data_IF_620335476152
#
_entry.id   IF_620335476152
#
_cell.length_a   1.000
_cell.length_b   1.000
_cell.length_c   1.000
_cell.angle_alpha   90.00
_cell.angle_beta   90.00
_cell.angle_gamma   90.00
#
_symmetry.space_group_name_H-M   'P 1'
#
loop_
_entity.id
_entity.type
_entity.pdbx_description
1 polymer ?
#
# COMPACT_ATOMS: atom_id res chain seq x y z
N UNK A 1 -0.08 -22.65 -39.60
CA UNK A 1 -0.14 -22.65 -38.65
C UNK A 1 1.01 -24.21 -38.28
N UNK A 2 1.88 -23.97 -36.51
CA UNK A 2 2.47 -24.63 -36.35
C UNK A 2 2.26 -25.78 -34.85
N UNK A 3 1.96 -26.84 -34.81
CA UNK A 3 0.94 -27.29 -34.35
C UNK A 3 2.29 -28.36 -33.66
N UNK A 4 2.15 -27.93 -32.54
CA UNK A 4 3.58 -29.13 -31.31
C UNK A 4 2.70 -30.30 -31.36
N UNK A 5 2.83 -31.54 -31.01
CA UNK A 5 2.24 -32.88 -30.30
C UNK A 5 3.44 -32.65 -28.94
N UNK A 6 2.63 -32.74 -27.96
CA UNK A 6 3.08 -33.25 -26.35
C UNK A 6 2.50 -34.78 -25.84
N UNK A 7 3.44 -35.30 -25.05
CA UNK A 7 2.96 -36.63 -24.68
C UNK A 7 3.18 -36.58 -23.21
N UNK A 8 2.30 -36.99 -22.45
CA UNK A 8 2.36 -37.16 -20.99
C UNK A 8 1.60 -38.42 -20.55
N UNK A 9 2.45 -38.56 -19.37
CA UNK A 9 2.15 -39.67 -18.77
C UNK A 9 1.35 -39.87 -17.56
N UNK A 10 0.19 -40.50 -17.41
CA UNK A 10 -0.58 -40.71 -16.17
C UNK A 10 -0.25 -41.82 -15.24
N UNK A 11 -0.24 -41.84 -14.35
CA UNK A 11 0.22 -42.80 -13.11
C UNK A 11 -1.37 -43.39 -12.66
N UNK A 12 -1.75 -44.25 -13.24
CA UNK A 12 -3.08 -45.01 -12.66
C UNK A 12 -3.08 -45.04 -11.34
N UNK A 13 -2.06 -45.81 -10.81
CA UNK A 13 -2.15 -46.01 -9.56
C UNK A 13 -2.40 -45.21 -8.38
N UNK A 14 -2.04 -43.99 -8.95
CA UNK A 14 -2.33 -42.54 -8.18
C UNK A 14 -4.13 -42.45 -7.71
N UNK A 15 -4.79 -42.05 -7.25
CA UNK A 15 -6.07 -41.89 -7.25
C UNK A 15 -6.39 -40.79 -7.63
N UNK A 16 -5.72 -39.33 -7.39
CA UNK A 16 -5.89 -38.68 -8.11
C UNK A 16 -5.60 -38.17 -9.92
N UNK A 17 -4.70 -38.66 -10.36
CA UNK A 17 -4.12 -39.36 -12.04
C UNK A 17 -5.41 -39.99 -12.39
N UNK A 18 -6.07 -41.09 -11.79
CA UNK A 18 -6.65 -41.90 -12.47
C UNK A 18 -8.17 -40.94 -12.45
N UNK A 19 -8.65 -40.37 -11.54
CA UNK A 19 -10.14 -39.49 -11.53
C UNK A 19 -9.62 -38.77 -12.59
N UNK A 20 -8.23 -38.15 -12.81
CA UNK A 20 -7.65 -36.90 -14.52
C UNK A 20 -7.97 -38.25 -15.35
N UNK A 21 -7.27 -39.29 -15.20
CA UNK A 21 -7.87 -40.05 -16.62
C UNK A 21 -9.06 -40.43 -17.01
N UNK A 22 -10.03 -41.02 -16.24
CA UNK A 22 -11.82 -41.07 -15.98
C UNK A 22 -12.20 -39.74 -16.71
N UNK A 23 -12.06 -38.37 -16.15
CA UNK A 23 -12.25 -37.63 -16.57
C UNK A 23 -12.07 -36.90 -18.28
N UNK A 24 -11.02 -37.42 -18.54
CA UNK A 24 -10.45 -36.55 -19.89
C UNK A 24 -11.00 -38.14 -20.84
N UNK A 25 -11.31 -39.48 -20.38
CA UNK A 25 -11.24 -40.75 -21.22
C UNK A 25 -13.16 -40.27 -21.66
N UNK A 26 -13.59 -39.97 -20.35
CA UNK A 26 -15.16 -39.43 -20.89
C UNK A 26 -15.52 -38.57 -21.79
N UNK A 27 -14.65 -37.67 -22.08
CA UNK A 27 -14.52 -35.94 -22.97
C UNK A 27 -15.06 -36.36 -24.36
N UNK A 28 -16.36 -35.54 -25.01
CA UNK A 28 -16.12 -36.19 -26.65
C UNK A 28 -14.72 -35.75 -27.40
N UNK A 29 -14.07 -34.25 -26.56
CA UNK A 29 -12.43 -34.16 -27.48
C UNK A 29 -11.66 -34.15 -26.73
N UNK A 30 -10.96 -35.39 -26.29
CA UNK A 30 -9.62 -35.36 -25.21
C UNK A 30 -9.00 -34.31 -25.43
N UNK A 31 -7.97 -34.02 -26.72
CA UNK A 31 -7.13 -33.26 -27.11
C UNK A 31 -8.07 -31.85 -26.58
N UNK A 32 -8.83 -31.17 -26.74
CA UNK A 32 -9.18 -30.31 -26.88
C UNK A 32 -9.15 -30.13 -25.33
N UNK A 33 -9.73 -30.82 -24.36
CA UNK A 33 -9.49 -30.70 -23.03
C UNK A 33 -8.52 -30.59 -22.13
N UNK A 34 -7.62 -31.78 -22.58
CA UNK A 34 -6.26 -31.21 -21.85
C UNK A 34 -5.61 -29.86 -22.17
N UNK A 35 -5.73 -29.63 -23.75
CA UNK A 35 -5.12 -28.36 -24.03
C UNK A 35 -5.95 -27.50 -23.27
N UNK A 36 -7.15 -26.52 -22.97
CA UNK A 36 -7.90 -25.89 -22.41
C UNK A 36 -7.41 -25.99 -20.88
N UNK A 37 -7.34 -26.96 -20.19
CA UNK A 37 -7.20 -27.10 -18.84
C UNK A 37 -5.56 -26.80 -18.70
N UNK A 38 -4.70 -26.93 -19.54
CA UNK A 38 -3.11 -26.64 -19.57
C UNK A 38 -3.04 -25.19 -19.76
N UNK A 39 -4.02 -24.27 -20.63
CA UNK A 39 -4.13 -23.09 -21.14
C UNK A 39 -5.00 -22.22 -19.80
N UNK A 40 -5.93 -23.39 -19.07
CA UNK A 40 -6.56 -22.47 -17.66
C UNK A 40 -5.45 -22.41 -16.36
N UNK A 41 -4.56 -23.18 -16.29
CA UNK A 41 -3.29 -23.71 -15.37
C UNK A 41 -2.19 -22.44 -15.46
N UNK A 42 -1.98 -21.90 -17.08
CA UNK A 42 -1.01 -20.64 -17.34
C UNK A 42 -1.27 -19.67 -17.56
N UNK A 43 -3.28 -19.26 -17.38
CA UNK A 43 -3.86 -17.97 -17.38
C UNK A 43 -4.16 -17.73 -15.49
N UNK A 44 -4.00 -18.46 -14.87
CA UNK A 44 -4.13 -18.22 -13.11
C UNK A 44 -3.25 -18.20 -12.77
N UNK A 45 -1.91 -18.70 -13.31
CA UNK A 45 -0.18 -18.45 -13.36
C UNK A 45 0.03 -17.00 -13.26
N UNK A 46 -0.81 -16.58 -14.84
CA UNK A 46 -0.55 -15.27 -14.92
C UNK A 46 -1.12 -14.35 -14.36
N UNK A 47 -2.26 -14.47 -13.54
CA UNK A 47 -2.92 -13.49 -12.51
C UNK A 47 -1.93 -13.45 -11.17
N UNK A 48 -1.71 -15.04 -10.89
CA UNK A 48 -0.88 -14.74 -9.70
C UNK A 48 0.12 -16.05 -9.86
N UNK A 49 1.16 -16.28 -9.87
CA UNK A 49 2.32 -17.09 -9.71
C UNK A 49 1.53 -18.70 -8.62
N UNK A 50 1.15 -18.75 -7.88
CA UNK A 50 1.09 -19.40 -6.72
C UNK A 50 -0.85 -19.94 -6.56
N UNK A 51 -1.29 -19.30 -7.72
CA UNK A 51 -3.11 -19.43 -7.61
C UNK A 51 -2.99 -20.61 -7.85
N UNK A 52 -2.51 -21.56 -8.81
CA UNK A 52 -2.55 -22.67 -9.26
C UNK A 52 -2.44 -23.80 -8.44
N UNK A 53 -1.42 -23.88 -7.65
CA UNK A 53 -1.24 -24.23 -6.71
C UNK A 53 -1.95 -24.00 -5.23
N UNK A 54 -2.70 -23.08 -4.85
CA UNK A 54 -3.21 -23.21 -3.68
C UNK A 54 -4.56 -23.49 -4.00
N UNK A 55 -5.03 -23.52 -5.08
CA UNK A 55 -6.65 -23.52 -5.94
C UNK A 55 -6.14 -25.76 -5.93
N UNK A 56 -5.37 -25.70 -6.45
CA UNK A 56 -5.52 -27.48 -6.01
C UNK A 56 -5.10 -27.82 -4.57
N UNK A 57 -4.53 -27.20 -3.74
CA UNK A 57 -4.25 -27.54 -2.38
C UNK A 57 -6.05 -27.60 -1.38
N UNK A 58 -6.61 -26.60 -1.97
CA UNK A 58 -8.02 -26.20 -1.23
C UNK A 58 -8.71 -27.28 -1.72
N UNK A 59 -9.06 -27.57 -2.93
CA UNK A 59 -9.59 -28.28 -3.74
C UNK A 59 -9.81 -30.14 -2.87
N UNK A 60 -8.39 -30.24 -3.08
CA UNK A 60 -7.90 -31.59 -2.68
C UNK A 60 -8.60 -31.35 -0.75
N UNK A 61 -8.52 -30.40 -0.59
CA UNK A 61 -8.85 -30.68 1.28
C UNK A 61 -10.54 -30.30 1.08
N UNK A 62 -11.35 -30.64 0.20
CA UNK A 62 -12.68 -30.65 0.08
C UNK A 62 -13.20 -29.07 0.40
N UNK A 63 -12.31 -27.94 0.10
CA UNK A 63 -12.64 -26.52 -0.04
C UNK A 63 -13.70 -25.73 -0.60
N UNK A 64 -14.80 -25.37 0.03
CA UNK A 64 -15.68 -24.59 -0.54
C UNK A 64 -15.66 -23.57 -1.52
N UNK A 65 -16.68 -23.26 -2.50
CA UNK A 65 -16.88 -22.02 -3.29
C UNK A 65 -16.41 -20.68 -2.47
N UNK A 66 -16.85 -20.87 -1.41
CA UNK A 66 -16.28 -19.72 -0.24
C UNK A 66 -15.62 -19.97 0.06
N UNK A 67 -14.84 -20.86 -0.06
CA UNK A 67 -12.87 -20.64 1.02
C UNK A 67 -11.94 -20.02 -0.46
N UNK A 68 -12.74 -20.58 -1.67
CA UNK A 68 -12.21 -20.01 -3.30
C UNK A 68 -12.22 -18.45 -3.06
N UNK A 69 -13.84 -17.44 -2.31
CA UNK A 69 -13.81 -16.16 -2.46
C UNK A 69 -12.96 -15.88 -1.75
N UNK A 70 -13.07 -16.59 -0.26
CA UNK A 70 -11.95 -15.68 0.45
C UNK A 70 -10.30 -15.84 0.35
N UNK A 71 -10.32 -16.64 -0.91
CA UNK A 71 -8.51 -17.20 -0.63
C UNK A 71 -8.48 -15.41 -2.01
N UNK A 72 -9.43 -15.92 -2.78
CA UNK A 72 -9.40 -14.68 -4.27
C UNK A 72 -9.00 -13.39 -3.41
N UNK A 73 -10.12 -13.09 -2.63
CA UNK A 73 -9.83 -11.55 -1.51
C UNK A 73 -8.52 -11.20 -1.07
N UNK A 74 -7.94 -12.16 -0.09
CA UNK A 74 -6.33 -12.14 0.10
C UNK A 74 -5.61 -12.16 -0.73
N UNK A 75 -5.84 -12.45 -1.97
CA UNK A 75 -4.22 -12.82 -2.67
C UNK A 75 -4.69 -11.03 -3.38
N UNK A 76 -5.82 -10.49 -3.82
CA UNK A 76 -5.96 -9.13 -3.90
C UNK A 76 -5.57 -8.28 -2.89
N UNK A 77 -5.80 -8.97 -1.59
CA UNK A 77 -5.05 -7.64 -0.61
C UNK A 77 -3.34 -7.88 -1.03
N UNK A 78 -2.86 -9.09 -0.68
CA UNK A 78 -1.28 -9.22 -1.02
C UNK A 78 -0.66 -8.45 -2.08
N UNK A 79 -1.28 -8.03 -3.02
CA UNK A 79 -0.74 -7.45 -4.16
C UNK A 79 -0.58 -5.72 -4.13
N UNK A 80 -1.20 -4.91 -2.89
CA UNK A 80 -1.29 -3.84 -2.51
C UNK A 80 0.41 -3.38 -2.11
N UNK A 81 1.15 -3.17 -2.75
CA UNK A 81 2.59 -2.42 -1.88
C UNK A 81 2.24 -2.08 -0.97
N UNK A 82 1.92 -2.40 0.44
CA UNK A 82 1.61 -2.52 1.85
C UNK A 82 3.07 -2.19 2.50
N UNK A 83 2.61 -0.33 1.87
CA UNK A 83 3.66 1.08 3.02
C UNK A 83 3.00 0.80 3.99
N UNK A 84 3.47 0.69 5.29
CA UNK A 84 3.46 0.85 6.44
C UNK A 84 3.79 2.38 7.24
N UNK A 85 3.25 2.92 8.10
CA UNK A 85 3.82 3.93 8.79
C UNK A 85 5.01 3.77 9.82
N UNK A 86 6.01 4.09 9.23
CA UNK A 86 7.35 3.96 10.12
C UNK A 86 7.72 4.68 10.89
N UNK A 87 7.27 6.07 10.77
CA UNK A 87 7.69 7.44 11.56
C UNK A 87 6.87 8.12 10.98
N UNK A 88 6.81 9.74 12.30
CA UNK A 88 5.75 10.85 12.20
C UNK A 88 6.74 11.46 12.49
N UNK A 89 6.48 13.08 11.46
CA UNK A 89 7.21 14.16 11.92
C UNK A 89 6.43 15.35 11.93
N UNK A 90 6.98 16.26 12.43
CA UNK A 90 6.32 17.46 12.62
C UNK A 90 7.36 18.73 11.92
N UNK A 91 6.61 19.77 11.96
CA UNK A 91 7.34 20.89 11.08
C UNK A 91 6.73 22.16 11.73
N UNK A 92 6.75 23.53 12.14
CA UNK A 92 6.12 24.82 12.51
C UNK A 92 7.13 25.73 12.23
N UNK A 93 5.92 26.82 11.61
CA UNK A 93 6.60 27.90 10.96
C UNK A 93 7.28 28.71 12.20
N UNK A 94 8.80 29.41 12.03
CA UNK A 94 9.70 29.85 12.73
C UNK A 94 8.81 31.41 12.48
N UNK A 95 8.22 31.88 13.59
CA UNK A 95 7.92 33.25 13.55
C UNK A 95 9.00 34.47 13.91
N UNK A 96 10.47 33.64 14.44
CA UNK A 96 11.28 34.66 15.34
C UNK A 96 12.56 35.16 13.73
N UNK A 97 12.31 34.43 12.47
CA UNK A 97 12.67 34.87 11.07
C UNK A 97 12.13 35.86 10.34
N UNK A 98 13.03 36.72 9.90
CA UNK A 98 12.23 37.44 8.64
C UNK A 98 11.45 36.51 7.28
N UNK A 99 9.98 36.53 7.20
CA UNK A 99 9.37 35.67 6.03
C UNK A 99 8.95 34.40 6.49
N UNK A 100 9.10 34.57 7.98
CA UNK A 100 8.57 33.04 8.70
C UNK A 100 8.74 31.72 7.72
N UNK A 101 10.33 31.14 8.08
CA UNK A 101 10.49 29.80 7.19
C UNK A 101 9.62 28.64 7.88
N UNK A 102 9.58 28.03 7.41
CA UNK A 102 9.54 26.38 8.02
C UNK A 102 10.49 26.24 8.75
N UNK A 103 10.41 25.15 10.01
CA UNK A 103 11.31 24.19 10.45
C UNK A 103 11.58 23.43 9.97
N UNK A 104 12.72 22.63 10.19
CA UNK A 104 13.28 21.37 10.00
C UNK A 104 11.85 20.40 10.47
N UNK A 105 12.11 19.17 9.69
CA UNK A 105 11.13 18.45 9.76
C UNK A 105 12.18 17.44 11.41
N UNK A 106 10.50 17.41 12.19
CA UNK A 106 11.64 16.45 13.61
C UNK A 106 10.47 15.58 13.80
N UNK A 107 11.13 14.40 14.43
CA UNK A 107 10.66 13.34 14.62
C UNK A 107 9.91 13.35 15.90
N UNK A 108 8.15 13.13 15.65
CA UNK A 108 6.85 12.79 16.75
C UNK A 108 6.83 11.86 17.06
N UNK A 109 5.67 11.09 18.13
CA UNK A 109 5.03 10.46 18.39
C UNK A 109 3.79 10.21 17.60
N UNK A 110 3.39 9.05 17.37
CA UNK A 110 2.11 8.37 17.00
C UNK A 110 1.21 9.77 16.98
N UNK A 111 1.06 9.20 18.36
CA UNK A 111 -0.22 10.07 19.30
C UNK A 111 -0.04 11.67 19.22
N UNK A 112 0.84 12.00 19.08
CA UNK A 112 1.42 13.38 18.66
C UNK A 112 0.91 14.04 17.16
N UNK A 113 0.58 13.06 16.42
CA UNK A 113 0.93 13.29 14.70
C UNK A 113 -1.07 12.91 14.34
N UNK A 114 -1.32 12.27 15.56
CA UNK A 114 -3.05 12.08 15.22
C UNK A 114 -3.75 13.02 15.86
N UNK A 115 -3.29 13.52 17.14
CA UNK A 115 -3.45 15.07 17.92
C UNK A 115 -3.72 15.57 16.93
N UNK A 116 -2.72 16.60 16.26
CA UNK A 116 -2.19 17.29 15.17
C UNK A 116 -3.41 17.41 13.97
N UNK A 117 -3.74 15.86 13.76
CA UNK A 117 -4.49 15.64 12.48
C UNK A 117 -6.18 15.81 13.36
N UNK A 118 -6.20 16.09 14.57
CA UNK A 118 -7.85 16.45 15.16
C UNK A 118 -7.72 17.81 15.10
N UNK A 119 -6.60 18.21 15.17
CA UNK A 119 -6.87 20.19 15.47
C UNK A 119 -5.75 20.70 14.43
N UNK A 120 -5.92 20.54 13.26
CA UNK A 120 -5.32 21.21 12.26
C UNK A 120 -5.08 22.90 12.45
N UNK A 121 -3.74 23.23 12.25
CA UNK A 121 -3.28 24.50 12.27
C UNK A 121 -2.29 24.86 11.21
N UNK A 122 -2.45 25.99 11.05
CA UNK A 122 -1.68 26.93 9.56
C UNK A 122 -0.76 27.21 9.86
N UNK A 123 -0.04 26.62 11.41
CA UNK A 123 1.38 27.11 11.40
C UNK A 123 2.11 25.78 11.54
N UNK A 124 1.54 24.68 11.89
CA UNK A 124 1.95 23.30 12.20
C UNK A 124 1.55 22.63 11.39
N UNK A 125 2.50 21.91 10.52
CA UNK A 125 2.27 20.91 9.43
C UNK A 125 2.87 19.33 10.10
N UNK A 126 2.50 18.05 9.65
CA UNK A 126 2.48 16.41 10.05
C UNK A 126 2.53 15.87 9.09
N UNK A 127 3.56 15.03 8.76
CA UNK A 127 3.64 13.86 7.95
C UNK A 127 3.82 12.45 8.36
N UNK A 128 3.42 11.56 7.45
CA UNK A 128 3.62 10.52 8.23
C UNK A 128 4.87 9.55 6.92
N UNK A 129 5.60 8.92 7.75
CA UNK A 129 6.87 8.28 6.60
C UNK A 129 6.36 6.50 6.66
N UNK A 130 5.86 6.42 5.14
CA UNK A 130 5.90 5.09 4.59
C UNK A 130 7.11 4.32 4.85
N UNK A 131 7.05 3.16 5.10
CA UNK A 131 8.44 2.03 4.45
C UNK A 131 8.07 0.74 3.98
N UNK A 132 7.96 -0.43 2.98
CA UNK A 132 7.81 -1.35 3.04
C UNK A 132 8.20 -2.33 4.26
N UNK A 133 6.47 -3.48 4.29
CA UNK A 133 6.23 -3.95 5.13
C UNK A 133 7.70 -4.98 5.52
N UNK A 134 8.34 -5.34 4.35
CA UNK A 134 8.80 -6.46 4.04
C UNK A 134 9.83 -5.76 3.85
N UNK A 135 11.02 -5.72 5.02
CA UNK A 135 12.12 -4.81 4.69
C UNK A 135 12.79 -4.66 3.43
N UNK A 136 13.28 -3.37 2.90
CA UNK A 136 13.99 -3.48 1.61
C UNK A 136 15.41 -3.94 1.26
N UNK A 137 14.91 -5.00 0.61
CA UNK A 137 16.48 -6.00 0.05
C UNK A 137 16.67 -5.32 -1.58
N UNK A 138 16.24 -4.40 -1.86
CA UNK A 138 16.15 -3.54 -2.75
C UNK A 138 16.96 -1.81 -2.40
N UNK A 139 18.12 -1.69 -2.18
CA UNK A 139 18.45 -0.31 -2.32
C UNK A 139 18.35 1.10 -3.15
N UNK A 140 16.94 1.28 -3.55
CA UNK A 140 16.59 1.83 -4.21
C UNK A 140 15.77 2.92 -3.84
N UNK A 141 16.37 4.13 -3.38
CA UNK A 141 15.51 5.15 -2.91
C UNK A 141 15.20 6.03 -3.52
N UNK A 142 14.87 6.16 -5.04
CA UNK A 142 14.39 7.10 -5.79
C UNK A 142 12.95 7.91 -5.79
N UNK A 143 11.88 7.18 -5.78
CA UNK A 143 10.89 7.62 -4.98
C UNK A 143 10.19 7.37 -3.94
N UNK A 144 10.40 8.43 -2.93
CA UNK A 144 9.56 8.82 -2.23
C UNK A 144 8.40 9.64 -1.70
N UNK A 145 7.33 8.74 -2.38
CA UNK A 145 6.12 9.37 -2.84
C UNK A 145 5.37 10.71 -1.81
N UNK A 146 6.11 11.82 -1.70
CA UNK A 146 5.47 12.73 -0.93
C UNK A 146 3.60 13.13 -1.18
N UNK A 147 3.09 12.51 -0.55
CA UNK A 147 1.62 12.96 -0.47
C UNK A 147 1.48 14.49 -0.32
N UNK A 148 1.21 15.12 -1.42
CA UNK A 148 1.16 16.40 -1.49
C UNK A 148 -0.30 16.72 -0.69
N UNK A 149 -0.31 17.75 -0.06
CA UNK A 149 -1.65 17.57 0.56
C UNK A 149 -2.93 18.18 -0.57
N UNK A 150 -3.94 17.42 -0.17
CA UNK A 150 -4.51 18.14 -1.36
C UNK A 150 -5.38 19.57 -1.94
N UNK A 151 -4.74 19.96 -1.15
CA UNK A 151 -4.65 21.57 -1.70
C UNK A 151 -3.06 22.20 -1.86
N UNK A 152 -3.34 22.81 -3.32
CA UNK A 152 -2.12 23.69 -3.59
C UNK A 152 -2.48 25.07 -2.47
N UNK A 153 -1.29 24.86 -1.85
CA UNK A 153 -1.17 26.18 -0.93
C UNK A 153 -0.37 27.04 -1.54
N UNK A 154 -1.17 27.40 -2.60
CA UNK A 154 -0.46 28.85 -3.15
C UNK A 154 -1.75 29.56 -3.08
N UNK A 155 -1.56 30.43 -2.19
CA UNK A 155 -1.87 31.43 -1.42
C UNK A 155 -1.14 31.50 0.32
N UNK A 156 -0.32 32.68 -0.38
CA UNK A 156 -0.10 33.88 1.15
C UNK A 156 -1.50 34.20 1.50
N UNK A 157 -2.25 34.19 2.58
CA UNK A 157 -3.03 35.39 2.68
C UNK A 157 -2.18 36.21 2.90
N UNK A 158 -1.99 37.39 1.72
CA UNK A 158 -2.07 38.79 2.15
C UNK A 158 -2.86 39.64 3.10
N UNK A 159 -2.20 39.52 4.16
CA UNK A 159 -2.80 40.44 5.42
C UNK A 159 -2.85 38.74 6.25
N UNK A 160 -1.80 38.69 7.17
CA UNK A 160 -1.43 37.88 8.55
C UNK A 160 -1.85 39.31 9.70
N UNK A 161 -3.06 39.60 9.92
CA UNK A 161 -3.00 40.58 11.12
C UNK A 161 -3.10 39.51 12.59
N UNK A 162 -1.57 40.12 12.77
CA UNK A 162 -1.25 39.16 14.22
C UNK A 162 -2.46 40.41 15.10
N UNK A 163 -3.34 39.23 16.11
CA UNK A 163 -3.85 39.39 16.98
C UNK A 163 -3.42 39.72 17.79
N UNK A 164 -3.88 41.42 18.43
CA UNK A 164 -3.04 41.59 19.43
C UNK A 164 -2.85 41.01 20.95
N UNK A 165 -1.35 40.58 20.88
CA UNK A 165 -1.50 39.55 21.33
C UNK A 165 -1.02 40.29 23.58
N UNK A 166 -1.79 40.72 24.02
CA UNK A 166 -1.59 41.40 25.88
C UNK A 166 -0.21 41.47 26.35
N UNK A 167 1.03 40.08 26.01
CA UNK A 167 1.86 40.05 25.97
C UNK A 167 3.27 40.95 25.43
N UNK A 168 2.85 41.38 24.38
CA UNK A 168 3.71 42.40 23.32
C UNK A 168 3.56 43.56 24.21
N UNK A 169 2.33 43.20 24.13
CA UNK A 169 1.87 45.39 24.88
C UNK A 169 2.34 45.51 26.68
N UNK A 170 2.25 44.30 27.40
CA UNK A 170 3.23 44.63 28.60
C UNK A 170 4.97 45.10 28.34
N UNK A 171 5.35 44.03 27.28
CA UNK A 171 6.51 44.32 26.89
C UNK A 171 6.87 45.72 26.88
N UNK A 172 6.61 46.69 26.20
CA UNK A 172 6.74 47.62 25.85
C UNK A 172 6.64 48.75 26.60
N UNK A 173 5.29 48.43 27.71
CA UNK A 173 5.54 49.48 28.84
C UNK A 173 6.62 49.20 30.41
N UNK A 174 7.20 48.19 30.10
CA UNK A 174 8.30 47.75 30.93
C UNK A 174 9.61 48.34 30.75
N UNK A 175 9.94 48.42 29.40
CA UNK A 175 11.23 48.71 28.59
C UNK A 175 11.09 49.58 27.47
N UNK A 176 10.14 50.25 27.43
CA UNK A 176 9.64 51.38 26.61
C UNK A 176 10.01 52.67 27.51
N UNK A 177 10.25 52.71 28.77
CA UNK A 177 11.23 53.91 28.77
C UNK A 177 12.64 54.41 28.98
N UNK A 178 13.06 54.88 28.20
CA UNK A 178 13.87 55.78 27.99
C UNK A 178 13.85 57.28 27.86
N UNK A 179 14.72 57.70 29.03
CA UNK A 179 14.87 58.91 29.16
C UNK A 179 14.82 60.24 27.92
#
# INVERSE_FOLDING_TARGET
>A
MNNKKLFFYLNTDNAEQNELFEFISNEKNRTQAVRDSISLTLRLHKLNNSLPTILNALLQNSGNIDDIKAMLDAINKNDSNHYENVAWQKRVVNTLEPNHPWSDWIAITQSEYEKSLKTPDLTTQVRALKGKQLGDKENNIDHVIAIKPNNPVNAQPEKYKVPDNDVVSNAKKIFGKKR
#
